data_IF_014331993045
#
_entry.id   IF_014331993045
#
_cell.length_a   1.000
_cell.length_b   1.000
_cell.length_c   1.000
_cell.angle_alpha   90.00
_cell.angle_beta   90.00
_cell.angle_gamma   90.00
#
_symmetry.space_group_name_H-M   'P 1'
#
loop_
_entity.id
_entity.type
_entity.pdbx_description
1 polymer ?
#
# COMPACT_ATOMS: atom_id res chain seq x y z
N UNK A 1 -7.04 9.38 18.05
CA UNK A 1 -7.24 7.96 18.47
C UNK A 1 -7.78 7.46 17.35
N UNK A 2 -7.36 6.01 17.74
CA UNK A 2 -7.37 5.04 16.18
C UNK A 2 -8.50 4.73 16.00
N UNK A 3 -8.99 5.09 14.89
CA UNK A 3 -10.74 4.27 14.29
C UNK A 3 -10.99 2.86 13.85
N UNK A 4 -10.12 2.63 12.70
CA UNK A 4 -9.83 1.79 12.25
C UNK A 4 -8.55 1.28 11.57
N UNK A 5 -8.34 -0.02 11.22
CA UNK A 5 -7.39 -0.79 10.89
C UNK A 5 -7.39 -1.99 10.24
N UNK A 6 -6.59 -1.59 9.08
CA UNK A 6 -6.65 -2.59 8.09
C UNK A 6 -5.08 -3.17 7.90
N UNK A 7 -4.63 -4.58 7.51
CA UNK A 7 -3.58 -5.48 7.04
C UNK A 7 -3.87 -5.79 5.86
N UNK A 8 -2.93 -5.49 5.00
CA UNK A 8 -3.19 -5.61 3.29
C UNK A 8 -1.51 -6.35 3.36
N UNK A 9 -1.25 -7.61 2.62
CA UNK A 9 0.16 -8.01 2.08
C UNK A 9 0.93 -6.90 1.58
N UNK A 10 2.29 -7.31 1.62
CA UNK A 10 3.08 -6.32 1.33
C UNK A 10 2.89 -5.45 -0.45
N UNK A 11 2.12 -4.39 -0.80
CA UNK A 11 1.50 -4.31 -2.08
C UNK A 11 2.39 -4.41 -3.63
N UNK A 12 3.37 -4.76 -4.00
CA UNK A 12 3.87 -5.29 -4.93
C UNK A 12 3.04 -6.65 -5.28
N UNK A 13 2.71 -7.31 -5.07
CA UNK A 13 2.02 -8.60 -5.20
C UNK A 13 0.83 -8.46 -5.55
N UNK A 14 -0.43 -7.57 -5.01
CA UNK A 14 -1.47 -7.37 -4.91
C UNK A 14 -1.77 -6.28 -6.44
N UNK A 15 -0.53 -5.58 -7.07
CA UNK A 15 -0.71 -4.93 -7.84
C UNK A 15 -0.53 -6.51 -9.48
N UNK A 16 -1.39 -6.30 -9.90
CA UNK A 16 -1.95 -7.42 -11.16
C UNK A 16 -0.65 -7.43 -12.31
N UNK A 17 -0.71 -6.03 -12.87
CA UNK A 17 0.83 -6.16 -13.90
C UNK A 17 2.17 -6.30 -13.05
N UNK A 18 2.28 -6.22 -11.22
CA UNK A 18 3.76 -6.98 -10.98
C UNK A 18 3.49 -8.92 -10.82
N UNK A 19 2.24 -9.28 -10.57
CA UNK A 19 1.98 -10.25 -10.59
C UNK A 19 2.10 -11.28 -11.73
N UNK A 20 2.31 -11.10 -12.72
CA UNK A 20 2.57 -11.87 -14.16
C UNK A 20 1.61 -12.55 -14.10
N UNK A 21 1.77 -13.87 -14.53
CA UNK A 21 0.65 -15.14 -14.89
C UNK A 21 0.11 -15.53 -14.07
N UNK A 22 0.19 -15.25 -12.38
CA UNK A 22 -0.10 -15.50 -11.36
C UNK A 22 -1.24 -14.44 -10.53
N UNK A 23 -1.65 -13.45 -11.53
CA UNK A 23 -2.60 -12.50 -11.34
C UNK A 23 -3.88 -13.40 -11.25
N UNK A 24 -4.66 -14.02 -11.73
CA UNK A 24 -6.07 -14.68 -10.93
C UNK A 24 -5.86 -14.75 -9.80
N UNK A 25 -4.80 -15.94 -9.34
CA UNK A 25 -4.89 -16.83 -8.68
C UNK A 25 -4.60 -15.82 -7.16
N UNK A 26 -4.27 -14.67 -7.47
CA UNK A 26 -4.18 -13.31 -6.33
C UNK A 26 -5.50 -12.51 -6.35
N UNK A 27 -6.86 -12.93 -7.48
CA UNK A 27 -7.57 -12.30 -7.57
C UNK A 27 -8.58 -12.35 -5.85
N UNK A 28 -8.55 -13.07 -5.60
CA UNK A 28 -9.66 -13.24 -3.73
C UNK A 28 -8.57 -12.44 -2.68
N UNK A 29 -7.26 -12.77 -3.02
CA UNK A 29 -6.51 -11.77 -2.14
C UNK A 29 -6.39 -10.03 -2.16
N UNK A 30 -6.85 -10.05 -3.32
CA UNK A 30 -7.22 -8.51 -3.76
C UNK A 30 -8.43 -7.93 -3.40
N UNK A 31 -9.73 -8.45 -3.66
CA UNK A 31 -10.81 -8.53 -3.33
C UNK A 31 -10.90 -7.96 -1.71
N UNK A 32 -10.38 -9.25 -0.87
CA UNK A 32 -10.09 -8.65 0.60
C UNK A 32 -9.34 -7.37 1.08
N UNK A 33 -8.23 -7.68 0.33
CA UNK A 33 -7.71 -5.88 0.37
C UNK A 33 -8.56 -4.82 0.26
N UNK A 34 -9.21 -4.94 -0.95
CA UNK A 34 -10.19 -3.64 -1.29
C UNK A 34 -11.74 -3.63 -0.61
N UNK A 35 -11.84 -4.63 0.31
CA UNK A 35 -12.92 -4.60 1.11
C UNK A 35 -12.46 -3.89 2.30
N UNK A 36 -11.40 -4.45 2.89
CA UNK A 36 -10.61 -4.19 4.26
C UNK A 36 -10.36 -2.15 4.26
N UNK A 37 -9.91 -2.13 2.66
CA UNK A 37 -9.35 -0.49 2.70
C UNK A 37 -10.64 0.22 2.71
N UNK A 38 -11.96 -0.41 2.31
CA UNK A 38 -12.94 0.91 1.90
C UNK A 38 -13.33 0.72 3.26
N UNK A 39 -13.49 -0.70 4.14
CA UNK A 39 -13.88 -0.24 5.82
C UNK A 39 -13.36 1.12 6.88
N UNK A 40 -11.80 0.38 6.41
CA UNK A 40 -11.08 1.82 6.81
C UNK A 40 -11.48 3.30 6.52
N UNK A 41 -11.84 3.40 4.85
CA UNK A 41 -11.99 4.50 4.40
C UNK A 41 -13.21 5.21 4.90
N UNK A 42 -14.59 3.99 5.00
CA UNK A 42 -15.74 4.08 5.63
C UNK A 42 -15.70 4.84 7.00
N UNK A 43 -14.77 4.82 7.99
CA UNK A 43 -14.41 5.10 9.38
C UNK A 43 -14.24 6.57 9.24
N UNK A 44 -13.62 7.08 8.16
CA UNK A 44 -13.42 8.85 8.01
C UNK A 44 -12.35 9.23 8.85
N UNK A 45 -10.99 8.47 8.67
CA UNK A 45 -10.43 8.88 9.63
C UNK A 45 -9.86 10.11 9.36
N UNK A 46 -9.94 11.20 10.14
CA UNK A 46 -8.77 12.77 9.99
C UNK A 46 -7.35 12.62 9.63
N UNK A 47 -6.60 11.44 9.89
CA UNK A 47 -5.44 10.85 9.54
C UNK A 47 -5.06 9.36 8.92
N UNK A 48 -4.77 9.58 7.71
CA UNK A 48 -3.98 7.63 7.60
C UNK A 48 -2.53 7.44 7.78
N UNK A 49 -2.45 6.60 8.51
CA UNK A 49 -0.70 6.33 8.64
C UNK A 49 -0.71 5.08 8.15
N UNK A 50 0.38 4.73 7.00
CA UNK A 50 0.54 3.81 6.81
C UNK A 50 1.76 2.79 7.08
N UNK A 51 2.01 1.82 7.22
CA UNK A 51 3.09 1.23 8.21
C UNK A 51 3.94 -0.38 7.12
N UNK A 52 4.96 0.22 7.02
CA UNK A 52 5.43 -0.87 6.05
C UNK A 52 7.25 -0.74 6.09
N UNK A 53 7.64 -1.13 5.27
CA UNK A 53 9.50 -1.61 5.37
C UNK A 53 9.32 0.36 4.28
N UNK A 54 10.02 0.61 4.61
CA UNK A 54 10.81 1.74 3.81
C UNK A 54 12.52 1.71 4.01
N UNK A 55 13.02 1.38 2.33
CA UNK A 55 13.93 0.98 2.22
C UNK A 55 15.38 2.29 2.11
N UNK A 56 14.39 3.96 2.23
CA UNK A 56 14.81 5.02 2.74
C UNK A 56 14.58 5.30 3.37
N UNK A 57 14.07 5.37 4.49
CA UNK A 57 13.73 5.58 5.80
C UNK A 57 15.25 6.18 6.36
N UNK A 58 15.00 7.29 7.07
CA UNK A 58 16.67 7.47 7.75
C UNK A 58 16.18 7.34 9.27
N UNK A 59 17.55 6.10 9.25
CA UNK A 59 17.34 5.59 10.73
C UNK A 59 17.52 6.79 12.14
N UNK A 60 18.37 7.52 11.31
CA UNK A 60 18.27 8.91 12.60
C UNK A 60 17.14 9.34 12.58
N UNK A 61 15.97 9.36 11.81
CA UNK A 61 14.66 9.77 11.73
C UNK A 61 13.60 9.08 12.49
N UNK A 62 13.87 8.17 13.54
CA UNK A 62 13.04 7.34 14.25
C UNK A 62 12.26 6.21 13.25
N UNK A 63 13.02 6.29 12.07
CA UNK A 63 12.29 5.31 10.94
C UNK A 63 10.84 5.88 10.13
N UNK A 64 11.24 7.13 10.50
CA UNK A 64 9.68 7.64 9.96
C UNK A 64 10.09 9.01 8.70
N UNK A 65 9.41 8.19 7.36
CA UNK A 65 9.26 9.02 6.33
C UNK A 65 7.90 10.29 6.15
N UNK A 66 7.73 11.26 5.57
CA UNK A 66 6.67 11.97 5.48
C UNK A 66 6.44 12.40 3.91
N UNK A 67 5.60 12.15 3.77
CA UNK A 67 4.98 12.23 1.91
C UNK A 67 4.10 13.32 1.73
N UNK A 68 4.20 14.31 0.74
CA UNK A 68 2.85 15.14 0.86
C UNK A 68 1.96 14.66 0.17
N UNK A 69 0.76 15.45 0.23
CA UNK A 69 -0.39 14.84 -0.75
C UNK A 69 0.02 15.23 -2.23
N UNK A 70 -0.18 14.30 -2.83
CA UNK A 70 -0.25 14.11 -4.30
C UNK A 70 1.41 13.23 -5.34
N UNK A 71 2.13 13.38 -3.47
CA UNK A 71 3.57 12.30 -4.01
C UNK A 71 3.18 11.08 -5.19
N UNK A 72 4.26 11.01 -5.95
CA UNK A 72 3.67 10.20 -6.53
C UNK A 72 4.78 8.46 -6.20
N UNK A 73 4.30 7.73 -6.43
CA UNK A 73 5.01 6.71 -6.89
C UNK A 73 5.17 5.44 -8.26
N UNK A 74 5.71 4.55 -8.19
CA UNK A 74 5.50 3.95 -9.46
C UNK A 74 6.32 2.05 -8.88
N UNK A 75 6.23 1.38 -10.01
CA UNK A 75 6.36 -0.06 -9.75
C UNK A 75 7.57 -0.21 -10.74
N UNK A 76 8.41 0.91 -11.00
CA UNK A 76 9.81 0.56 -12.10
C UNK A 76 10.52 -0.17 -11.46
N UNK A 77 10.41 -0.46 -9.84
CA UNK A 77 11.83 -0.82 -9.30
C UNK A 77 11.32 -2.76 -9.19
N UNK A 78 10.09 -2.74 -9.73
CA UNK A 78 9.54 -4.28 -9.72
C UNK A 78 9.58 -4.79 -11.17
N UNK A 79 9.97 -3.64 -12.01
CA UNK A 79 10.13 -3.71 -13.45
C UNK A 79 8.54 -3.92 -14.43
N UNK A 80 8.25 -3.15 -13.46
CA UNK A 80 6.54 -2.83 -14.20
C UNK A 80 6.57 -1.03 -14.35
N UNK A 81 6.69 -0.78 -15.81
CA UNK A 81 6.40 0.50 -16.10
C UNK A 81 5.16 1.11 -16.02
N UNK A 82 4.85 1.60 -14.64
CA UNK A 82 3.77 1.70 -14.18
C UNK A 82 3.43 3.02 -13.32
N UNK A 83 3.27 3.97 -13.35
CA UNK A 83 2.94 5.21 -12.01
C UNK A 83 1.79 5.17 -11.09
N UNK A 84 1.55 5.61 -9.99
CA UNK A 84 0.87 5.98 -8.89
C UNK A 84 0.69 7.30 -8.20
#
# INVERSE_FOLDING_TARGET
MLVAAAVCPCPPLLVPAVAAGAAPELDDARAACLDAIGLLAAARPDRLVVVGPDPEADPGADGTAAYPQGTAGGFRGFGVDLDV
#
